data_IF_276797330076
#
_entry.id   IF_276797330076
#
_cell.length_a   1.000
_cell.length_b   1.000
_cell.length_c   1.000
_cell.angle_alpha   90.00
_cell.angle_beta   90.00
_cell.angle_gamma   90.00
#
_symmetry.space_group_name_H-M   'P 1'
#
loop_
_entity.id
_entity.type
_entity.pdbx_description
1 polymer ?
#
# COMPACT_ATOMS: atom_id res chain seq x y z
N UNK A 1 17.29 33.11 0.29
CA UNK A 1 17.62 32.04 1.29
C UNK A 1 16.14 31.19 1.95
N UNK A 2 16.18 30.57 1.12
CA UNK A 2 15.00 29.07 1.15
C UNK A 2 15.48 28.03 0.44
N UNK A 3 16.42 27.89 0.47
CA UNK A 3 17.08 26.75 -0.77
C UNK A 3 17.63 25.82 -0.09
N UNK A 4 17.92 25.63 1.10
CA UNK A 4 18.67 24.79 1.78
C UNK A 4 17.46 23.76 2.23
N UNK A 5 16.00 24.42 2.38
CA UNK A 5 15.04 23.08 3.19
C UNK A 5 14.67 22.34 1.30
N UNK A 6 14.80 23.02 0.72
CA UNK A 6 14.69 21.77 -1.04
C UNK A 6 15.78 21.10 -1.08
N UNK A 7 16.73 21.09 -0.52
CA UNK A 7 18.13 20.16 -0.83
C UNK A 7 18.30 19.05 0.27
N UNK A 8 17.42 18.89 1.11
CA UNK A 8 17.70 18.00 2.45
C UNK A 8 16.56 16.74 1.88
N UNK A 9 15.50 16.94 1.13
CA UNK A 9 14.25 15.89 0.97
C UNK A 9 15.11 15.41 -0.56
N UNK A 10 15.37 14.46 -0.78
CA UNK A 10 15.67 14.02 -1.82
C UNK A 10 14.70 13.32 -2.59
N UNK A 11 14.67 13.99 -3.82
CA UNK A 11 14.06 14.00 -4.71
C UNK A 11 12.59 14.80 -4.99
N UNK A 12 12.46 15.72 -5.85
CA UNK A 12 11.06 16.28 -6.86
C UNK A 12 9.56 15.71 -5.79
N UNK A 13 9.12 16.40 -5.49
CA UNK A 13 6.99 16.53 -5.05
C UNK A 13 7.32 15.21 -5.72
N UNK A 14 7.40 15.20 -6.92
CA UNK A 14 6.42 14.01 -8.13
C UNK A 14 6.96 12.57 -7.61
N UNK A 15 9.09 12.84 -7.00
CA UNK A 15 9.46 11.20 -6.45
C UNK A 15 8.79 10.81 -4.77
N UNK A 16 8.55 12.14 -4.43
CA UNK A 16 7.85 11.35 -3.42
C UNK A 16 6.10 11.23 -3.34
N UNK A 17 5.72 11.55 -4.16
CA UNK A 17 4.26 10.94 -4.79
C UNK A 17 4.76 9.68 -5.34
N UNK A 18 5.50 9.23 -6.61
CA UNK A 18 5.70 7.89 -6.37
C UNK A 18 5.98 7.30 -5.10
N UNK A 19 6.63 7.41 -4.12
CA UNK A 19 7.04 6.67 -3.13
C UNK A 19 5.92 6.31 -2.39
N UNK A 20 5.25 7.47 -1.95
CA UNK A 20 3.95 7.11 -1.13
C UNK A 20 2.56 6.36 -1.68
N UNK A 21 2.56 6.08 -3.29
CA UNK A 21 1.85 5.22 -4.22
C UNK A 21 2.45 4.48 -4.09
N UNK A 22 3.90 4.08 -3.95
CA UNK A 22 4.46 2.77 -4.35
C UNK A 22 4.52 2.25 -2.78
N UNK A 23 4.50 2.42 -1.53
CA UNK A 23 4.06 2.35 -0.45
C UNK A 23 2.52 1.27 -0.19
N UNK A 24 1.52 2.56 -0.69
CA UNK A 24 0.14 2.51 -0.81
C UNK A 24 -0.17 0.91 -1.08
N UNK A 25 0.57 0.80 -2.29
CA UNK A 25 0.44 -0.20 -3.28
C UNK A 25 1.05 -1.65 -2.58
N UNK A 26 2.11 -1.10 -1.82
CA UNK A 26 2.48 -2.54 -1.66
C UNK A 26 1.92 -3.00 0.01
N UNK A 27 1.05 -2.05 0.42
CA UNK A 27 0.06 -2.40 1.86
C UNK A 27 -1.11 -2.86 1.25
N UNK A 28 -1.84 -2.34 0.27
CA UNK A 28 -2.89 -2.68 -0.46
C UNK A 28 -2.53 -4.58 -0.81
N UNK A 29 -1.47 -4.51 -1.99
CA UNK A 29 -0.81 -6.13 -2.37
C UNK A 29 -1.17 -6.98 -1.22
N UNK A 30 -0.18 -6.56 -0.38
CA UNK A 30 0.34 -7.35 1.46
C UNK A 30 -1.74 -7.93 1.85
N UNK A 31 -2.64 -6.74 1.64
CA UNK A 31 -3.64 -6.31 2.53
C UNK A 31 -4.60 -8.16 1.67
N UNK A 32 -4.70 -7.78 0.31
CA UNK A 32 -4.99 -8.87 -0.63
C UNK A 32 -4.39 -10.05 -0.59
N UNK A 33 -3.01 -10.14 -0.82
CA UNK A 33 -2.62 -11.71 -0.91
C UNK A 33 -2.23 -12.25 0.37
N UNK A 34 -2.27 -11.53 1.67
CA UNK A 34 -1.69 -12.22 2.72
C UNK A 34 -3.18 -11.80 3.42
N UNK A 35 -3.54 -10.84 4.20
CA UNK A 35 -4.90 -10.60 4.86
C UNK A 35 -6.29 -11.41 4.44
N UNK A 36 -6.71 -11.05 3.03
CA UNK A 36 -7.53 -11.49 2.07
C UNK A 36 -7.77 -12.82 2.74
N UNK A 37 -6.95 -13.40 2.28
CA UNK A 37 -7.00 -15.24 2.37
C UNK A 37 -6.95 -15.72 3.88
N UNK A 38 -6.32 -14.89 4.86
CA UNK A 38 -6.88 -15.42 5.97
C UNK A 38 -8.04 -15.03 6.80
N UNK A 39 -8.32 -13.69 6.32
CA UNK A 39 -9.76 -13.29 6.65
C UNK A 39 -11.40 -13.99 5.86
N UNK A 40 -10.69 -14.62 4.87
CA UNK A 40 -11.70 -15.61 4.07
C UNK A 40 -11.55 -17.13 4.62
N UNK A 41 -10.52 -17.37 5.33
CA UNK A 41 -10.75 -18.84 6.13
C UNK A 41 -11.26 -18.58 7.27
N UNK A 42 -10.85 -17.28 7.99
CA UNK A 42 -11.44 -17.21 9.31
C UNK A 42 -12.89 -17.13 9.28
N UNK A 43 -13.32 -15.87 8.14
CA UNK A 43 -14.99 -15.28 8.60
C UNK A 43 -15.73 -16.21 7.29
N UNK A 44 -15.12 -16.76 6.39
CA UNK A 44 -15.93 -17.05 5.05
C UNK A 44 -16.54 -16.63 4.08
N UNK A 45 -15.80 -16.13 3.84
CA UNK A 45 -16.45 -14.27 2.66
C UNK A 45 -16.90 -14.47 1.92
N UNK A 46 -16.18 -15.72 1.41
CA UNK A 46 -16.42 -16.29 -0.07
C UNK A 46 -17.24 -16.65 -0.84
N UNK A 47 -18.44 -16.55 0.67
CA UNK A 47 -19.83 -17.22 0.22
C UNK A 47 -19.64 -18.61 0.01
N UNK A 48 -19.87 -19.50 0.95
CA UNK A 48 -20.26 -21.07 1.16
C UNK A 48 -21.03 -21.48 -0.12
N UNK A 49 -20.74 -22.08 -1.48
CA UNK A 49 -21.68 -22.32 -2.34
C UNK A 49 -20.99 -24.21 -2.49
N UNK A 50 -21.57 -24.21 -0.92
CA UNK A 50 -21.64 -25.89 -0.44
C UNK A 50 -22.69 -26.53 -1.43
N UNK A 51 -22.01 -27.23 -3.15
CA UNK A 51 -23.00 -28.13 -3.76
C UNK A 51 -22.81 -29.67 -2.69
#
# INVERSE_FOLDING_TARGET
MYGWIWRHLPGPVWLRLIEALVLAALVVLGLFEFVFPWANETFHLSGEATV
#
